data_IF_588997059574
#
_entry.id   IF_588997059574
#
_cell.length_a   1.000
_cell.length_b   1.000
_cell.length_c   1.000
_cell.angle_alpha   90.00
_cell.angle_beta   90.00
_cell.angle_gamma   90.00
#
_symmetry.space_group_name_H-M   'P 1'
#
loop_
_entity.id
_entity.type
_entity.pdbx_description
1 polymer ?
#
# COMPACT_ATOMS: atom_id res chain seq x y z
N UNK A 1 3.86 -8.35 15.73
CA UNK A 1 4.19 -6.93 14.90
C UNK A 1 3.29 -6.85 13.87
N UNK A 2 2.83 -5.43 13.77
CA UNK A 2 1.47 -5.25 12.84
C UNK A 2 2.64 -5.01 11.20
N UNK A 3 2.47 -5.83 10.49
CA UNK A 3 3.20 -5.53 9.35
C UNK A 3 2.19 -4.06 8.74
N UNK A 4 3.31 -3.27 8.02
CA UNK A 4 2.29 -2.09 6.93
C UNK A 4 2.72 -1.87 5.74
N UNK A 5 2.57 -1.20 4.64
CA UNK A 5 2.65 -1.60 3.54
C UNK A 5 2.74 -0.31 2.89
N UNK A 6 3.55 0.39 2.24
CA UNK A 6 3.64 1.52 1.87
C UNK A 6 2.71 1.63 0.62
N UNK A 7 1.69 2.09 0.38
CA UNK A 7 1.23 2.31 -1.28
C UNK A 7 1.76 3.58 -1.83
N UNK A 8 1.77 3.28 -3.32
CA UNK A 8 2.38 4.00 -4.19
C UNK A 8 1.71 4.28 -5.23
N UNK A 9 1.43 5.48 -5.76
CA UNK A 9 1.08 5.60 -7.25
C UNK A 9 1.81 5.59 -8.14
N UNK A 10 2.17 4.88 -9.65
CA UNK A 10 3.00 4.53 -10.03
C UNK A 10 2.33 5.47 -11.81
N UNK A 11 3.48 6.28 -11.98
CA UNK A 11 3.17 6.71 -13.51
C UNK A 11 4.02 5.73 -14.03
N UNK A 12 3.42 4.93 -14.93
CA UNK A 12 4.71 4.00 -15.86
C UNK A 12 4.42 4.82 -16.72
N UNK A 13 4.03 5.92 -17.42
CA UNK A 13 4.99 6.65 -18.55
C UNK A 13 6.49 7.15 -18.32
N UNK A 14 6.52 7.20 -16.68
CA UNK A 14 7.80 7.90 -16.75
C UNK A 14 8.70 6.79 -15.79
N UNK A 15 7.97 5.42 -15.07
CA UNK A 15 8.61 4.88 -14.24
C UNK A 15 8.68 4.91 -12.67
N UNK A 16 8.03 6.60 -12.47
CA UNK A 16 8.06 6.71 -11.05
C UNK A 16 7.46 6.11 -9.82
N UNK A 17 7.39 6.34 -8.98
CA UNK A 17 6.75 5.75 -7.71
C UNK A 17 6.33 7.01 -6.98
N UNK A 18 5.28 7.47 -6.78
CA UNK A 18 4.53 8.97 -5.73
C UNK A 18 4.07 7.74 -4.46
N UNK A 19 5.00 8.29 -3.32
CA UNK A 19 4.30 7.55 -2.38
C UNK A 19 2.86 8.43 -1.87
N UNK A 20 1.60 7.57 -1.74
CA UNK A 20 0.29 8.56 -1.33
C UNK A 20 0.11 7.78 0.08
N UNK A 21 0.26 7.09 0.17
CA UNK A 21 -0.12 6.64 1.91
C UNK A 21 0.62 5.31 2.75
N UNK A 22 -0.18 4.59 3.73
CA UNK A 22 0.23 3.46 4.18
C UNK A 22 -1.03 2.59 4.36
N UNK A 23 -0.82 1.47 4.39
CA UNK A 23 -2.06 0.55 4.90
C UNK A 23 -1.37 -0.58 5.99
N UNK A 24 -2.41 -0.36 7.07
CA UNK A 24 -1.88 -1.37 8.85
C UNK A 24 -2.07 -3.01 8.03
N UNK A 25 -1.49 -3.87 8.44
CA UNK A 25 -1.93 -5.52 8.19
C UNK A 25 -2.87 -5.08 9.91
N UNK A 26 -4.03 -5.29 9.80
CA UNK A 26 -4.44 -5.81 10.94
C UNK A 26 -4.29 -6.95 11.78
N UNK A 27 -4.54 -7.87 11.02
CA UNK A 27 -4.63 -9.23 11.58
C UNK A 27 -3.19 -9.91 11.69
N UNK A 28 -2.33 -10.61 12.82
CA UNK A 28 -1.05 -10.85 13.23
C UNK A 28 -1.08 -12.99 12.31
N UNK A 29 -1.85 -13.10 11.68
CA UNK A 29 -1.26 -14.16 10.67
C UNK A 29 -1.53 -14.24 9.45
N UNK A 30 -0.20 -14.31 8.64
CA UNK A 30 -0.03 -14.07 7.15
C UNK A 30 -0.68 -15.59 6.39
N UNK A 31 -1.74 -15.25 6.28
CA UNK A 31 -2.54 -16.08 4.82
C UNK A 31 -2.12 -15.30 3.71
N UNK A 32 -1.31 -16.47 2.35
CA UNK A 32 -1.05 -16.05 1.67
C UNK A 32 -1.83 -15.47 0.55
N UNK A 33 -3.13 -14.91 0.83
CA UNK A 33 -4.25 -13.75 0.37
C UNK A 33 -4.21 -12.69 1.18
N UNK A 34 -3.83 -12.13 1.69
CA UNK A 34 -3.65 -10.88 2.73
C UNK A 34 -3.08 -9.79 1.72
N UNK A 35 -2.03 -9.87 0.51
CA UNK A 35 -1.51 -8.68 0.15
C UNK A 35 -2.53 -8.48 -1.03
N UNK A 36 -3.29 -9.02 -1.59
CA UNK A 36 -4.54 -8.83 -2.36
C UNK A 36 -5.31 -8.00 -2.11
N UNK A 37 -5.90 -8.81 -1.17
CA UNK A 37 -6.65 -7.83 -0.45
C UNK A 37 -6.66 -6.34 0.32
N UNK A 38 -5.56 -6.25 0.93
CA UNK A 38 -4.89 -4.96 0.97
C UNK A 38 -4.53 -4.20 0.03
N UNK A 39 -4.29 -4.86 -1.28
CA UNK A 39 -4.37 -3.79 -2.16
C UNK A 39 -5.70 -3.43 -3.08
N UNK A 40 -6.68 -4.05 -2.59
CA UNK A 40 -8.12 -3.99 -3.64
C UNK A 40 -8.29 -2.81 -2.32
N UNK A 41 -8.33 -2.88 -0.78
CA UNK A 41 -8.59 -1.77 -0.42
C UNK A 41 -7.74 -0.57 -0.50
N UNK A 42 -6.49 -0.57 -0.87
CA UNK A 42 -6.12 0.69 -0.82
C UNK A 42 -6.36 1.35 -2.23
N UNK A 43 -6.44 0.52 -3.16
CA UNK A 43 -7.44 0.89 -4.36
C UNK A 43 -8.67 1.61 -3.96
N UNK A 44 -9.13 1.10 -3.16
CA UNK A 44 -10.50 1.74 -3.05
C UNK A 44 -10.43 3.10 -1.95
N UNK A 45 -9.19 3.15 -1.62
CA UNK A 45 -8.91 3.95 -0.53
C UNK A 45 -8.33 5.49 -0.93
N UNK A 46 -7.50 4.69 -2.27
CA UNK A 46 -6.38 6.34 -2.63
C UNK A 46 -6.53 6.55 -4.14
N UNK A 47 -7.79 5.67 -4.72
CA UNK A 47 -7.65 5.99 -6.33
C UNK A 47 -8.72 6.56 -6.47
N UNK A 48 -8.47 7.71 -7.62
CA UNK A 48 -9.37 8.39 -7.75
C UNK A 48 -10.67 8.07 -8.98
N UNK A 49 -10.47 7.14 -9.24
CA UNK A 49 -11.27 6.05 -10.48
C UNK A 49 -10.55 4.88 -10.82
N UNK A 50 -11.53 4.37 -11.68
CA UNK A 50 -11.50 2.40 -11.87
C UNK A 50 -10.02 2.82 -12.84
N UNK A 51 -9.30 3.70 -13.23
CA UNK A 51 -8.14 3.66 -14.30
C UNK A 51 -7.07 4.32 -13.43
N UNK A 52 -7.27 4.89 -12.43
CA UNK A 52 -6.19 5.31 -11.58
C UNK A 52 -5.89 4.27 -10.14
N UNK A 53 -6.60 3.37 -10.21
CA UNK A 53 -6.75 2.02 -9.18
C UNK A 53 -5.46 1.41 -9.67
N UNK A 54 -5.34 1.37 -11.13
CA UNK A 54 -4.72 0.47 -12.25
C UNK A 54 -3.45 0.67 -11.49
N UNK A 55 -3.08 1.90 -11.26
CA UNK A 55 -1.73 2.65 -11.03
C UNK A 55 -1.01 2.90 -9.15
N UNK A 56 -2.34 2.44 -8.87
CA UNK A 56 -1.97 2.18 -7.21
C UNK A 56 -1.22 0.90 -7.04
N UNK A 57 -0.06 0.21 -6.18
CA UNK A 57 0.50 -0.56 -6.06
C UNK A 57 1.17 -0.46 -4.55
N UNK A 58 1.10 -1.85 -4.16
CA UNK A 58 1.76 -1.91 -2.46
C UNK A 58 3.77 -2.54 -2.94
N UNK A 59 4.26 -2.21 -2.06
CA UNK A 59 5.32 -2.36 -1.82
C UNK A 59 5.81 -3.54 -0.57
N UNK A 60 6.63 -4.31 -0.65
CA UNK A 60 6.79 -5.54 0.51
C UNK A 60 6.43 -4.73 1.91
N UNK A 61 6.39 -5.43 3.05
CA UNK A 61 5.87 -4.98 4.35
C UNK A 61 6.75 -4.72 4.86
N UNK A 62 6.83 -3.41 5.20
CA UNK A 62 7.92 -2.91 6.14
C UNK A 62 7.38 -3.07 7.68
N UNK A 63 8.30 -2.67 8.57
CA UNK A 63 8.11 -2.80 10.03
C UNK A 63 7.46 -1.75 10.23
N UNK A 64 5.84 -1.82 11.16
CA UNK A 64 5.03 -0.76 11.54
C UNK A 64 5.90 0.42 12.27
N UNK A 65 6.79 0.33 12.55
CA UNK A 65 8.08 1.73 13.24
C UNK A 65 8.65 1.86 12.27
N UNK A 66 9.07 1.02 11.37
CA UNK A 66 9.56 2.51 10.01
C UNK A 66 8.32 3.41 9.33
N UNK A 67 7.36 2.45 8.97
CA UNK A 67 6.07 3.45 8.36
C UNK A 67 5.58 4.64 9.22
N UNK A 68 5.88 4.48 10.63
CA UNK A 68 5.54 5.70 11.85
C UNK A 68 6.82 6.69 11.31
N UNK A 69 8.33 6.34 11.12
CA UNK A 69 9.16 6.99 10.83
C UNK A 69 9.04 7.87 9.36
N UNK A 70 8.81 7.35 8.47
CA UNK A 70 8.28 7.70 7.30
C UNK A 70 6.97 8.66 7.40
N UNK A 71 6.31 8.80 8.44
CA UNK A 71 5.51 10.18 8.77
C UNK A 71 4.14 9.76 7.90
N UNK A 72 3.98 8.61 8.00
CA UNK A 72 2.35 7.80 6.97
C UNK A 72 1.36 7.44 8.06
N UNK A 73 1.64 7.35 9.62
CA UNK A 73 0.73 6.94 10.91
C UNK A 73 0.40 7.37 11.58
#
# INVERSE_FOLDING_TARGET
MKRGYTIYRVDYVTGKKEAVGCILERRGRERGKNLMSLLVESRRLFARGPSDAINIVLDPPKNSREIREAGFA
#
